data_IF_043640088377
#
_entry.id   IF_043640088377
#
_cell.length_a   1.000
_cell.length_b   1.000
_cell.length_c   1.000
_cell.angle_alpha   90.00
_cell.angle_beta   90.00
_cell.angle_gamma   90.00
#
_symmetry.space_group_name_H-M   'P 1'
#
loop_
_entity.id
_entity.type
_entity.pdbx_description
1 polymer ?
#
# COMPACT_ATOMS: atom_id res chain seq x y z
N UNK A 1 29.54 1.40 -40.37
CA UNK A 1 27.90 1.44 -40.34
C UNK A 1 27.06 0.35 -39.84
N UNK A 2 27.67 -0.96 -39.23
CA UNK A 2 26.57 -2.43 -39.16
C UNK A 2 26.90 -1.80 -37.39
N UNK A 3 27.82 -1.59 -36.56
CA UNK A 3 27.82 -0.94 -35.41
C UNK A 3 26.97 0.16 -34.95
N UNK A 4 26.68 1.28 -35.84
CA UNK A 4 25.47 1.98 -35.28
C UNK A 4 24.29 1.60 -35.77
N UNK A 5 24.38 0.88 -36.32
CA UNK A 5 22.32 -0.02 -36.42
C UNK A 5 22.22 -0.83 -35.30
N UNK A 6 23.16 -1.81 -35.08
CA UNK A 6 23.32 -2.81 -33.61
C UNK A 6 22.95 -1.38 -32.81
N UNK A 7 23.55 -0.51 -32.70
CA UNK A 7 23.43 0.57 -31.34
C UNK A 7 21.60 0.89 -31.41
N UNK A 8 21.64 1.37 -32.16
CA UNK A 8 19.76 1.86 -32.79
C UNK A 8 19.26 0.35 -32.57
N UNK A 9 19.29 -0.64 -32.57
CA UNK A 9 18.45 -1.81 -32.35
C UNK A 9 18.49 -2.17 -30.69
N UNK A 10 19.79 -1.78 -30.46
CA UNK A 10 19.95 -2.20 -29.24
C UNK A 10 18.90 -1.27 -28.02
N UNK A 11 19.34 0.20 -28.04
CA UNK A 11 18.47 1.04 -27.64
C UNK A 11 16.94 0.89 -28.08
N UNK A 12 16.38 0.56 -28.50
CA UNK A 12 14.93 0.74 -29.56
C UNK A 12 14.71 -0.39 -28.11
N UNK A 13 15.26 -1.59 -28.27
CA UNK A 13 14.74 -2.97 -27.25
C UNK A 13 15.14 -2.65 -25.89
N UNK A 14 15.96 -1.82 -25.33
CA UNK A 14 16.05 -1.14 -23.89
C UNK A 14 14.61 -0.21 -23.63
N UNK A 15 14.50 0.50 -24.51
CA UNK A 15 13.28 1.38 -24.22
C UNK A 15 12.20 0.68 -24.07
N UNK A 16 11.83 -0.28 -24.80
CA UNK A 16 10.42 -1.04 -25.02
C UNK A 16 10.21 -1.68 -23.58
N UNK A 17 11.16 -2.00 -22.64
CA UNK A 17 11.34 -2.71 -21.69
C UNK A 17 10.69 -1.92 -20.25
N UNK A 18 11.16 -0.66 -20.48
CA UNK A 18 10.10 0.16 -19.48
C UNK A 18 8.69 0.02 -19.23
N UNK A 19 7.98 -0.31 -20.17
CA UNK A 19 6.18 -0.05 -20.32
C UNK A 19 5.73 -1.37 -20.03
N UNK A 20 7.00 -2.70 -19.83
CA UNK A 20 6.03 -4.14 -20.25
C UNK A 20 5.45 -4.04 -19.51
N UNK A 21 5.26 -4.05 -17.78
CA UNK A 21 4.16 -4.06 -17.19
C UNK A 21 3.15 -3.25 -16.84
N UNK A 22 2.98 -2.24 -17.38
CA UNK A 22 2.28 -0.72 -17.30
C UNK A 22 0.45 -1.49 -17.92
N UNK A 23 0.32 -2.69 -18.40
CA UNK A 23 -1.07 -3.06 -18.57
C UNK A 23 -1.32 -4.53 -17.41
N UNK A 24 -0.16 -4.70 -16.57
CA UNK A 24 -1.14 -5.74 -15.60
C UNK A 24 -1.25 -5.54 -14.92
N UNK A 25 -2.93 -5.44 -14.69
CA UNK A 25 -3.59 -5.21 -13.72
C UNK A 25 -5.00 -4.75 -14.27
N UNK A 26 -6.23 -4.56 -12.92
CA UNK A 26 -7.31 -4.43 -13.23
C UNK A 26 -7.32 -2.69 -13.54
N UNK A 27 -8.28 -1.68 -14.29
CA UNK A 27 -8.29 -0.45 -14.85
C UNK A 27 -9.15 0.24 -13.09
N UNK A 28 -8.03 1.41 -13.08
CA UNK A 28 -8.75 2.33 -11.73
C UNK A 28 -10.19 1.82 -11.59
N UNK A 29 -11.45 2.13 -12.51
CA UNK A 29 -12.43 1.83 -12.18
C UNK A 29 -13.12 0.53 -11.96
N UNK A 30 -12.78 -0.55 -12.30
CA UNK A 30 -12.69 -1.92 -12.08
C UNK A 30 -12.39 -2.35 -10.96
N UNK A 31 -11.99 -1.44 -9.90
CA UNK A 31 -11.33 -1.77 -8.21
C UNK A 31 -12.91 -1.99 -7.54
N UNK A 32 -13.45 -0.81 -7.78
CA UNK A 32 -14.49 -1.12 -6.55
C UNK A 32 -15.79 -1.93 -6.77
N UNK A 33 -15.56 -2.71 -8.13
CA UNK A 33 -16.24 -4.15 -8.41
C UNK A 33 -15.50 -4.97 -8.08
N UNK A 34 -14.07 -5.58 -8.33
CA UNK A 34 -13.44 -6.51 -7.50
C UNK A 34 -12.59 -6.02 -6.77
N UNK A 35 -12.83 -5.48 -5.94
CA UNK A 35 -12.42 -5.48 -4.23
C UNK A 35 -13.04 -6.29 -3.48
N UNK A 36 -12.61 -7.31 -2.87
CA UNK A 36 -13.21 -8.17 -1.94
C UNK A 36 -13.09 -7.28 -0.73
N UNK A 37 -14.40 -7.44 0.18
CA UNK A 37 -14.38 -7.12 1.51
C UNK A 37 -13.14 -7.34 2.48
N UNK A 38 -12.03 -8.67 2.14
CA UNK A 38 -10.91 -8.64 2.85
C UNK A 38 -10.05 -7.80 2.50
N UNK A 39 -10.17 -7.33 1.50
CA UNK A 39 -9.10 -6.15 0.64
C UNK A 39 -9.45 -4.55 1.94
N UNK A 40 -10.17 -4.51 2.33
CA UNK A 40 -10.12 -3.22 3.51
C UNK A 40 -8.93 -3.21 3.99
N UNK A 41 -8.66 -1.84 4.39
CA UNK A 41 -7.62 -1.21 5.55
C UNK A 41 -7.82 -1.87 6.28
N UNK A 42 -9.07 -2.24 7.28
CA UNK A 42 -9.20 -3.48 8.25
C UNK A 42 -10.57 -4.12 7.84
N UNK A 43 -10.08 -5.13 7.33
CA UNK A 43 -10.67 -6.54 6.80
C UNK A 43 -11.78 -7.65 8.80
N UNK A 44 -11.05 -6.97 9.67
CA UNK A 44 -11.63 -7.23 10.87
C UNK A 44 -12.05 -6.46 11.79
N UNK A 45 -12.52 -5.28 11.75
CA UNK A 45 -12.98 -4.02 12.59
C UNK A 45 -12.95 -4.50 14.01
N UNK A 46 -13.30 -5.76 14.33
CA UNK A 46 -13.78 -5.90 15.77
C UNK A 46 -12.47 -6.21 16.32
N UNK A 47 -11.46 -7.29 15.75
CA UNK A 47 -10.12 -7.61 15.98
C UNK A 47 -9.24 -6.41 16.38
N UNK A 48 -9.05 -5.38 15.64
CA UNK A 48 -8.24 -4.40 15.57
C UNK A 48 -8.76 -3.15 16.43
N UNK A 49 -9.62 -3.48 17.21
CA UNK A 49 -10.27 -2.52 18.18
C UNK A 49 -10.03 -3.22 19.33
N UNK A 50 -10.35 -4.46 19.24
CA UNK A 50 -9.85 -5.29 20.99
C UNK A 50 -8.57 -5.33 20.98
N UNK A 51 -7.39 -4.90 19.73
CA UNK A 51 -5.99 -4.69 20.11
C UNK A 51 -5.77 -3.58 20.51
N UNK A 52 -6.35 -1.99 19.82
CA UNK A 52 -6.40 -1.16 19.83
C UNK A 52 -6.64 -0.82 21.57
N UNK A 53 -7.41 -1.27 22.52
CA UNK A 53 -7.64 -1.10 23.71
C UNK A 53 -6.98 -1.77 24.24
N UNK A 54 -6.11 -2.95 23.80
CA UNK A 54 -5.51 -3.79 25.05
C UNK A 54 -4.02 -2.81 24.59
N UNK A 55 -3.51 -2.02 23.70
CA UNK A 55 -2.82 -1.05 23.50
C UNK A 55 -3.04 0.11 24.27
N UNK A 56 -4.18 0.28 24.09
CA UNK A 56 -4.47 2.04 24.79
C UNK A 56 -4.01 1.50 26.56
N UNK A 57 -5.24 0.05 26.72
CA UNK A 57 -4.98 -0.16 28.08
C UNK A 57 -3.20 -0.12 28.59
N UNK A 58 -2.44 -0.54 28.38
CA UNK A 58 -1.07 -1.02 28.40
C UNK A 58 -0.13 0.10 28.64
N UNK A 59 -0.31 1.28 27.36
CA UNK A 59 0.53 1.92 27.02
C UNK A 59 -0.01 3.39 26.74
N UNK A 60 -1.13 3.63 27.21
CA UNK A 60 -1.82 5.03 27.38
C UNK A 60 -0.94 5.94 27.95
N UNK A 61 -0.12 5.72 28.61
CA UNK A 61 1.34 6.84 28.75
C UNK A 61 2.40 7.01 27.79
N UNK A 62 2.34 6.29 26.74
CA UNK A 62 3.70 6.10 25.95
C UNK A 62 2.76 7.00 24.59
N UNK A 63 1.31 7.14 24.53
CA UNK A 63 0.43 7.42 23.45
C UNK A 63 0.12 6.31 22.35
N UNK A 64 -0.95 5.89 22.81
CA UNK A 64 -1.64 5.10 21.87
C UNK A 64 -2.39 5.50 20.45
N UNK A 65 -2.63 4.75 19.55
CA UNK A 65 -3.15 5.16 18.06
C UNK A 65 -3.83 5.96 17.67
N UNK A 66 -4.53 7.40 18.84
CA UNK A 66 -5.12 8.15 18.93
C UNK A 66 -4.69 9.52 19.01
N UNK A 67 -5.38 10.50 18.70
CA UNK A 67 -4.94 11.95 18.47
C UNK A 67 -5.37 12.69 20.05
N UNK A 68 -4.50 12.04 21.32
CA UNK A 68 -4.27 12.40 22.17
C UNK A 68 -4.20 11.14 23.24
N UNK A 69 -3.66 10.16 23.24
CA UNK A 69 -2.85 9.43 24.10
C UNK A 69 -1.81 9.80 24.36
N UNK A 70 -1.06 9.85 25.65
CA UNK A 70 -0.17 10.48 26.03
C UNK A 70 -0.13 11.08 27.12
N UNK A 71 0.46 10.24 28.80
CA UNK A 71 0.32 10.45 29.86
C UNK A 71 -1.15 10.43 30.42
N UNK A 72 -0.76 10.29 31.65
CA UNK A 72 -1.88 9.77 33.36
C UNK A 72 -3.20 8.96 32.72
N UNK A 73 -3.58 9.18 31.66
CA UNK A 73 -4.98 8.58 31.07
C UNK A 73 -6.05 9.55 31.00
N UNK A 74 -5.73 10.98 31.23
CA UNK A 74 -6.67 12.26 30.90
C UNK A 74 -7.46 12.65 29.49
N UNK A 75 -8.51 11.66 29.30
CA UNK A 75 -9.04 12.44 28.09
C UNK A 75 -10.40 13.08 28.65
#
# INVERSE_FOLDING_TARGET
MKYKLSLLILSGVLLSSLTACSSLGVKPWERDLLAKKSMQLNSAPLDSAIDDHIYFSKEASSGGRAFGGGGCGCN
#
